data_IF_335642251323
#
_entry.id   IF_335642251323
#
_cell.length_a   1.000
_cell.length_b   1.000
_cell.length_c   1.000
_cell.angle_alpha   90.00
_cell.angle_beta   90.00
_cell.angle_gamma   90.00
#
_symmetry.space_group_name_H-M   'P 1'
#
loop_
_entity.id
_entity.type
_entity.pdbx_description
1 polymer ?
#
# COMPACT_ATOMS: atom_id res chain seq x y z
N UNK A 1 17.14 19.83 -20.36
CA UNK A 1 16.32 19.99 -18.80
C UNK A 1 15.77 18.89 -18.86
N UNK A 2 15.89 17.84 -18.08
CA UNK A 2 15.20 16.50 -17.77
C UNK A 2 13.84 16.61 -16.92
N UNK A 3 12.92 16.00 -17.51
CA UNK A 3 11.62 16.42 -17.24
C UNK A 3 11.54 15.90 -15.59
N UNK A 4 10.82 16.46 -14.41
CA UNK A 4 10.61 16.58 -13.14
C UNK A 4 9.98 15.25 -12.78
N UNK A 5 9.09 14.65 -13.90
CA UNK A 5 8.40 13.29 -13.72
C UNK A 5 9.50 12.04 -13.93
N UNK A 6 10.83 12.07 -14.04
CA UNK A 6 11.98 11.19 -13.75
C UNK A 6 12.23 11.23 -12.35
N UNK A 7 11.89 12.09 -11.74
CA UNK A 7 12.91 12.10 -10.08
C UNK A 7 12.33 11.35 -8.92
N UNK A 8 11.09 10.92 -9.65
CA UNK A 8 10.60 10.04 -8.40
C UNK A 8 10.33 8.40 -8.62
N UNK A 9 11.86 8.14 -8.51
CA UNK A 9 11.63 6.54 -8.88
C UNK A 9 12.29 6.03 -7.64
N UNK A 10 11.56 4.66 -7.43
CA UNK A 10 12.21 3.98 -6.35
C UNK A 10 11.98 2.76 -5.98
N UNK A 11 12.71 2.24 -5.10
CA UNK A 11 12.74 0.49 -4.86
C UNK A 11 11.20 -0.22 -4.97
N UNK A 12 11.02 -1.17 -5.31
CA UNK A 12 9.85 -1.75 -4.79
C UNK A 12 9.60 -2.33 -3.80
N UNK A 13 8.42 -2.05 -2.59
CA UNK A 13 8.63 -2.05 -1.42
C UNK A 13 8.33 -3.31 -1.16
N UNK A 14 7.88 -4.64 -1.67
CA UNK A 14 6.95 -5.65 -1.90
C UNK A 14 8.07 -6.86 -2.44
N UNK A 15 8.17 -8.25 -1.78
CA UNK A 15 8.76 -9.54 -2.28
C UNK A 15 7.77 -10.91 -2.52
N UNK A 16 8.07 -11.85 -3.65
CA UNK A 16 6.92 -12.61 -4.37
C UNK A 16 6.30 -11.79 -5.42
N UNK A 17 5.03 -12.21 -5.15
CA UNK A 17 4.31 -11.94 -6.32
C UNK A 17 2.64 -11.27 -5.84
N UNK A 18 2.63 -10.01 -6.54
CA UNK A 18 1.43 -9.08 -5.99
C UNK A 18 0.39 -8.96 -7.15
N UNK A 19 -0.07 -7.95 -6.42
CA UNK A 19 -0.95 -7.34 -7.97
C UNK A 19 -1.70 -5.99 -7.30
N UNK A 20 -1.53 -5.00 -8.11
CA UNK A 20 -1.97 -3.31 -7.82
C UNK A 20 -3.72 -3.31 -8.04
N UNK A 21 -4.18 -3.26 -6.89
CA UNK A 21 -6.01 -2.86 -7.11
C UNK A 21 -6.23 -1.85 -7.29
N UNK A 22 -5.39 -0.74 -6.75
CA UNK A 22 -5.53 0.62 -7.36
C UNK A 22 -4.06 1.05 -7.49
N UNK A 23 -4.22 2.01 -8.67
CA UNK A 23 -2.67 2.47 -9.33
C UNK A 23 -2.97 3.75 -10.22
N UNK A 24 -2.28 4.35 -10.33
CA UNK A 24 -2.22 5.90 -11.27
C UNK A 24 -1.93 5.48 -12.61
N UNK A 25 -1.85 4.37 -13.09
CA UNK A 25 -1.39 3.82 -14.38
C UNK A 25 -3.25 3.58 -15.02
N UNK A 26 -3.89 3.60 -14.32
CA UNK A 26 -5.26 3.47 -14.34
C UNK A 26 -6.07 4.71 -14.22
N UNK A 27 -5.96 5.14 -13.57
CA UNK A 27 -6.99 6.58 -12.96
C UNK A 27 -5.86 7.40 -12.25
N UNK A 28 -6.09 8.59 -12.73
CA UNK A 28 -5.65 9.77 -11.66
C UNK A 28 -6.50 10.84 -11.21
N UNK A 29 -6.68 10.82 -10.27
CA UNK A 29 -6.60 10.55 -8.73
C UNK A 29 -6.89 9.16 -8.94
N UNK A 30 -5.97 8.22 -8.08
CA UNK A 30 -6.04 6.74 -8.54
C UNK A 30 -6.95 6.40 -7.10
N UNK A 31 -6.82 7.04 -6.35
CA UNK A 31 -8.26 6.70 -5.20
C UNK A 31 -9.64 7.56 -5.68
N UNK A 32 -9.73 8.24 -6.39
CA UNK A 32 -10.76 9.37 -6.71
C UNK A 32 -10.90 11.10 -5.73
N UNK A 33 -10.04 11.05 -5.41
CA UNK A 33 -9.22 12.29 -4.63
C UNK A 33 -8.47 12.64 -4.56
N UNK A 34 -8.19 14.01 -4.29
CA UNK A 34 -6.83 15.27 -4.76
C UNK A 34 -6.21 15.24 -3.29
N UNK A 35 -7.10 14.77 -1.79
CA UNK A 35 -6.50 14.85 -0.62
C UNK A 35 -6.09 13.74 -0.25
N UNK A 36 -5.01 14.39 0.96
CA UNK A 36 -4.33 12.79 1.64
C UNK A 36 -3.16 12.28 0.97
N UNK A 37 -2.29 13.35 0.03
CA UNK A 37 -1.42 12.96 -1.04
C UNK A 37 -1.64 11.66 -1.67
N UNK A 38 -2.99 11.28 -1.89
CA UNK A 38 -3.60 9.69 -2.47
C UNK A 38 -3.99 9.72 -4.48
N UNK A 39 -3.18 11.38 -4.55
CA UNK A 39 -3.43 11.64 -6.27
C UNK A 39 -2.79 10.77 -7.00
N UNK A 40 -1.35 10.12 -6.52
CA UNK A 40 -0.99 9.07 -7.15
C UNK A 40 -0.23 7.54 -6.44
N UNK A 41 -1.34 7.02 -5.19
CA UNK A 41 -1.01 6.24 -4.34
C UNK A 41 -1.76 5.03 -5.12
N UNK A 42 -0.90 3.40 -4.23
CA UNK A 42 -1.28 2.24 -4.82
C UNK A 42 -1.29 1.63 -3.34
N UNK A 43 -2.74 0.51 -3.61
CA UNK A 43 -3.11 -0.29 -2.77
C UNK A 43 -2.42 -1.57 -3.86
N UNK A 44 -1.49 -2.19 -2.99
CA UNK A 44 -0.63 -3.66 -3.20
C UNK A 44 -1.33 -4.52 -2.22
N UNK A 45 -2.00 -6.15 -3.50
CA UNK A 45 -2.41 -7.34 -3.07
C UNK A 45 -1.89 -7.90 -3.17
N UNK A 46 -1.26 -9.40 -2.17
CA UNK A 46 -0.72 -10.27 -2.35
C UNK A 46 -1.61 -11.38 -3.14
N UNK A 47 -1.61 -12.24 -4.43
CA UNK A 47 -2.21 -12.95 -4.95
C UNK A 47 -1.73 -14.36 -5.04
N UNK A 48 -2.48 -15.34 -5.31
CA UNK A 48 -2.18 -16.73 -6.28
C UNK A 48 -3.04 -16.73 -7.41
N UNK A 49 -2.07 -16.99 -8.78
CA UNK A 49 -2.81 -16.67 -9.89
C UNK A 49 -3.44 -18.12 -10.55
N UNK A 50 -2.84 -18.98 -9.78
CA UNK A 50 -3.44 -20.39 -10.54
C UNK A 50 -4.67 -21.10 -9.56
N UNK A 51 -5.86 -21.53 -10.02
CA UNK A 51 -6.12 -21.81 -11.19
C UNK A 51 -6.80 -20.44 -11.38
N UNK A 52 -7.12 -19.35 -11.14
CA UNK A 52 -7.19 -18.06 -10.62
C UNK A 52 -6.76 -17.06 -10.25
N UNK A 53 -6.56 -15.78 -9.96
CA UNK A 53 -6.20 -15.08 -9.19
C UNK A 53 -7.40 -14.95 -7.82
N UNK A 54 -6.02 -15.10 -6.68
CA UNK A 54 -7.40 -15.24 -5.37
C UNK A 54 -6.16 -14.36 -4.67
N UNK A 55 -7.12 -13.74 -3.55
CA UNK A 55 -6.29 -12.95 -2.80
C UNK A 55 -6.42 -14.03 -1.42
N UNK A 56 -6.95 -15.21 -1.15
CA UNK A 56 -6.98 -15.72 -0.17
C UNK A 56 -7.78 -17.53 -0.30
N UNK A 57 -6.52 -18.36 0.33
CA UNK A 57 -7.41 -19.34 0.43
C UNK A 57 -8.63 -20.21 0.31
N UNK A 58 -9.33 -19.42 0.92
CA UNK A 58 -11.11 -19.27 1.08
C UNK A 58 -11.71 -18.99 -0.48
N UNK A 59 -12.58 -20.28 -0.54
CA UNK A 59 -13.26 -20.02 -1.74
C UNK A 59 -13.70 -18.59 -1.75
N UNK A 60 -14.60 -18.38 -3.03
CA UNK A 60 -15.43 -17.15 -3.65
C UNK A 60 -16.41 -17.15 -2.53
N UNK A 61 -17.33 -18.08 -2.49
CA UNK A 61 -18.53 -18.23 -1.84
C UNK A 61 -18.40 -18.09 -0.50
N UNK A 62 -17.41 -18.59 0.32
CA UNK A 62 -17.07 -18.10 2.16
C UNK A 62 -16.17 -16.98 1.92
N UNK A 63 -15.72 -16.18 1.11
CA UNK A 63 -15.09 -14.70 0.80
C UNK A 63 -16.49 -13.77 0.98
N UNK A 64 -17.57 -14.44 -0.15
CA UNK A 64 -18.82 -13.50 0.06
C UNK A 64 -19.65 -13.26 0.87
N UNK A 65 -19.82 -14.51 1.72
CA UNK A 65 -20.76 -14.53 2.61
C UNK A 65 -20.24 -15.48 3.92
N UNK A 66 -19.46 -15.04 4.67
CA UNK A 66 -18.40 -15.69 5.44
C UNK A 66 -17.34 -14.96 6.41
N UNK A 67 -17.07 -14.76 7.61
CA UNK A 67 -16.19 -14.39 7.62
C UNK A 67 -14.58 -15.16 7.14
N UNK A 68 -13.51 -14.40 7.21
CA UNK A 68 -12.30 -14.68 6.37
C UNK A 68 -11.18 -14.14 7.64
N UNK A 69 -10.41 -15.16 8.20
CA UNK A 69 -9.52 -14.70 9.01
C UNK A 69 -8.70 -14.39 8.16
N UNK A 70 -7.87 -12.79 8.75
CA UNK A 70 -6.62 -12.41 8.10
C UNK A 70 -5.59 -13.27 7.59
N UNK A 71 -5.12 -14.53 8.51
CA UNK A 71 -4.45 -15.69 8.22
C UNK A 71 -4.67 -16.11 6.92
N UNK A 72 -6.12 -16.71 6.58
CA UNK A 72 -5.96 -16.66 5.19
C UNK A 72 -5.92 -16.25 4.04
N UNK A 73 -5.54 -14.57 4.17
CA UNK A 73 -5.16 -14.07 3.29
C UNK A 73 -3.63 -14.28 2.72
N UNK A 74 -2.92 -14.28 1.74
CA UNK A 74 -1.82 -14.46 1.09
C UNK A 74 -1.00 -13.29 1.50
N UNK A 75 -1.32 -11.79 1.52
CA UNK A 75 -0.43 -11.23 1.83
C UNK A 75 -0.41 -10.56 3.05
N UNK A 76 -1.43 -11.42 4.13
CA UNK A 76 -0.93 -11.25 5.94
C UNK A 76 0.13 -11.63 6.37
N UNK A 77 0.60 -10.71 6.83
CA UNK A 77 1.90 -10.78 7.28
C UNK A 77 3.39 -11.27 6.67
N UNK A 78 2.87 -9.76 5.21
CA UNK A 78 4.39 -10.03 5.16
C UNK A 78 5.28 -9.17 4.17
N UNK A 79 6.31 -9.04 4.65
CA UNK A 79 7.31 -8.38 4.61
C UNK A 79 7.41 -7.03 4.00
N UNK A 80 7.51 -5.74 4.56
CA UNK A 80 7.74 -4.42 3.94
C UNK A 80 8.91 -3.85 4.14
N UNK A 81 9.79 -3.48 2.80
CA UNK A 81 10.91 -2.67 2.67
C UNK A 81 10.91 -1.47 2.53
N UNK A 82 12.17 -0.49 2.93
CA UNK A 82 12.48 0.68 2.57
C UNK A 82 12.70 0.92 1.00
N UNK A 83 11.78 1.82 0.19
CA UNK A 83 11.89 2.11 -1.42
C UNK A 83 13.08 2.79 -1.36
N UNK A 84 13.65 3.64 -0.53
CA UNK A 84 15.06 4.11 -0.81
C UNK A 84 16.04 4.60 0.62
N UNK A 85 17.01 5.26 0.38
CA UNK A 85 17.59 5.38 1.42
C UNK A 85 16.80 6.69 1.96
N UNK A 86 16.82 6.90 3.68
CA UNK A 86 16.23 7.98 3.97
C UNK A 86 15.80 7.99 6.13
N UNK A 87 15.54 9.39 6.59
CA UNK A 87 15.18 8.87 7.39
C UNK A 87 13.35 8.71 7.83
N UNK A 88 13.48 7.79 8.83
CA UNK A 88 12.20 7.70 9.57
C UNK A 88 11.59 8.77 10.25
N UNK A 89 10.46 9.39 9.50
CA UNK A 89 10.10 10.38 10.69
C UNK A 89 9.03 10.62 11.16
N UNK A 90 7.87 9.34 11.01
CA UNK A 90 6.74 9.00 11.34
C UNK A 90 6.55 7.58 12.16
N UNK A 91 6.22 7.15 12.92
CA UNK A 91 5.67 5.84 13.18
C UNK A 91 4.86 5.26 13.92
N UNK A 92 3.44 4.89 13.37
CA UNK A 92 2.75 4.63 14.73
C UNK A 92 2.51 3.01 14.34
N UNK A 93 2.14 2.36 15.31
CA UNK A 93 2.37 1.01 15.55
C UNK A 93 1.34 0.77 16.86
N UNK A 94 0.77 0.19 17.08
CA UNK A 94 0.06 -0.54 18.45
C UNK A 94 -1.62 -0.54 17.90
N UNK A 95 -2.50 -0.27 16.88
CA UNK A 95 -3.39 -0.04 16.52
C UNK A 95 -3.76 -1.36 15.87
N UNK A 96 -4.86 -1.79 17.25
CA UNK A 96 -5.26 -3.32 16.61
C UNK A 96 -5.37 -3.42 15.11
N UNK A 97 -5.01 -4.81 14.43
CA UNK A 97 -5.82 -5.35 13.56
C UNK A 97 -7.26 -5.93 12.88
N UNK A 98 -8.02 -5.76 12.42
CA UNK A 98 -9.08 -6.71 12.05
C UNK A 98 -8.98 -7.46 11.77
N UNK A 99 -8.96 -8.79 12.50
CA UNK A 99 -8.69 -10.04 12.39
C UNK A 99 -9.49 -11.22 11.28
N UNK A 100 -11.10 -10.40 11.38
CA UNK A 100 -11.92 -10.92 10.51
C UNK A 100 -12.31 -10.08 10.09
N UNK A 101 -12.35 -10.59 8.32
CA UNK A 101 -13.17 -9.58 7.58
C UNK A 101 -14.19 -10.84 6.92
N UNK A 102 -15.22 -9.22 6.45
CA UNK A 102 -16.54 -9.82 6.31
C UNK A 102 -17.23 -8.71 5.58
N UNK A 103 -16.63 -9.01 3.61
CA UNK A 103 -17.01 -8.46 2.59
C UNK A 103 -18.00 -7.65 2.29
N UNK A 104 -19.09 -8.44 2.90
CA UNK A 104 -20.78 -7.41 2.55
C UNK A 104 -20.38 -6.25 3.81
N UNK A 105 -20.18 -6.55 4.95
CA UNK A 105 -19.89 -5.48 6.31
C UNK A 105 -19.06 -4.44 5.45
N UNK A 106 -17.56 -4.78 5.48
CA UNK A 106 -16.48 -3.88 5.23
C UNK A 106 -17.02 -3.24 4.04
N UNK A 107 -17.64 -4.09 2.71
CA UNK A 107 -18.23 -2.87 2.04
C UNK A 107 -19.18 -1.82 2.05
N UNK A 108 -20.09 -2.05 3.25
CA UNK A 108 -21.34 -1.19 3.67
C UNK A 108 -20.45 -0.49 4.58
N UNK A 109 -19.77 -0.65 5.32
CA UNK A 109 -18.86 0.14 6.12
C UNK A 109 -17.76 1.25 5.66
N UNK A 110 -16.96 0.66 4.59
CA UNK A 110 -16.53 1.25 3.72
C UNK A 110 -16.73 2.58 3.04
N UNK A 111 -17.83 2.21 2.53
CA UNK A 111 -18.95 3.50 1.27
C UNK A 111 -19.84 4.10 2.40
N UNK A 112 -20.20 4.15 3.62
CA UNK A 112 -20.75 4.57 4.78
C UNK A 112 -19.42 5.30 5.50
N UNK A 113 -18.58 5.27 5.48
CA UNK A 113 -17.18 6.26 6.08
C UNK A 113 -16.64 7.34 4.80
N UNK A 114 -16.57 6.39 3.26
CA UNK A 114 -16.01 7.54 2.22
C UNK A 114 -17.33 8.51 2.45
N UNK A 115 -18.44 8.37 2.24
CA UNK A 115 -19.86 9.09 2.18
C UNK A 115 -19.78 9.86 3.40
N UNK A 116 -19.54 9.61 4.65
CA UNK A 116 -19.44 10.37 5.66
C UNK A 116 -18.21 11.14 5.65
N UNK A 117 -16.88 10.91 4.93
CA UNK A 117 -15.98 12.12 4.77
C UNK A 117 -16.11 13.00 3.45
N UNK A 118 -16.75 12.26 2.30
CA UNK A 118 -17.06 13.14 1.27
C UNK A 118 -18.39 14.78 1.69
N UNK A 119 -19.08 14.11 2.51
CA UNK A 119 -19.71 15.06 3.06
C UNK A 119 -19.61 15.83 4.50
N UNK A 120 -18.48 15.55 5.32
CA UNK A 120 -18.51 15.95 6.88
C UNK A 120 -17.84 17.68 6.15
N UNK A 121 -18.29 18.94 6.86
CA UNK A 121 -18.04 19.98 6.58
C UNK A 121 -16.41 19.84 7.21
N UNK A 122 -15.51 20.99 6.79
CA UNK A 122 -14.29 20.65 7.04
C UNK A 122 -13.46 21.20 7.87
N UNK A 123 -14.08 20.87 9.26
CA UNK A 123 -13.84 21.00 10.48
C UNK A 123 -13.57 19.85 11.46
N UNK A 124 -14.08 18.69 10.79
CA UNK A 124 -13.91 17.80 12.01
C UNK A 124 -12.01 17.23 12.05
N UNK A 125 -11.20 17.29 12.74
CA UNK A 125 -10.20 16.65 12.58
C UNK A 125 -10.31 15.29 12.48
N UNK A 126 -9.68 14.68 11.28
CA UNK A 126 -9.75 13.13 10.82
C UNK A 126 -8.40 12.60 11.43
N UNK A 127 -8.62 11.66 11.95
CA UNK A 127 -7.94 11.11 12.96
C UNK A 127 -7.04 9.70 12.19
N UNK A 128 -5.60 10.27 11.49
CA UNK A 128 -4.58 9.43 11.08
C UNK A 128 -5.07 7.60 10.83
N UNK A 129 -5.33 7.95 12.45
CA UNK A 129 -5.11 6.01 13.32
C UNK A 129 -6.10 5.42 12.73
N UNK A 130 -7.47 5.74 12.36
CA UNK A 130 -8.68 5.20 11.98
C UNK A 130 -9.28 4.78 10.59
N UNK A 131 -7.91 5.60 9.63
CA UNK A 131 -7.67 5.18 8.28
C UNK A 131 -6.64 4.80 8.09
N UNK A 132 -5.82 5.45 8.28
CA UNK A 132 -4.16 4.42 7.81
C UNK A 132 -3.87 3.05 9.13
N UNK A 133 -4.05 3.07 10.15
CA UNK A 133 -4.05 1.87 10.63
C UNK A 133 -2.50 2.55 11.41
N UNK A 134 -2.01 1.23 11.41
CA UNK A 134 -0.41 1.27 11.61
C UNK A 134 0.44 1.77 10.70
N UNK A 135 1.81 2.62 10.97
CA UNK A 135 1.84 3.04 9.63
C UNK A 135 3.18 3.86 9.79
N UNK A 136 4.18 4.07 8.74
CA UNK A 136 5.09 4.58 8.73
C UNK A 136 5.41 5.41 7.95
N UNK A 137 6.47 6.28 8.23
CA UNK A 137 7.08 7.35 6.90
C UNK A 137 8.25 7.67 7.17
N UNK A 138 9.09 7.51 5.97
CA UNK A 138 10.49 7.58 5.49
C UNK A 138 10.62 8.98 3.93
N UNK A 139 11.45 9.16 4.97
CA UNK A 139 11.76 10.85 4.30
C UNK A 139 13.07 10.55 3.22
N UNK A 140 13.78 10.70 1.92
CA UNK A 140 14.53 11.25 1.36
C UNK A 140 14.91 12.67 0.95
N UNK A 141 15.83 13.19 0.19
CA UNK A 141 16.17 14.10 -0.01
C UNK A 141 15.13 15.07 -0.73
N UNK A 142 14.06 14.24 -1.50
CA UNK A 142 13.40 14.86 -2.69
C UNK A 142 11.87 14.59 -2.57
N UNK A 143 11.39 13.42 -1.68
CA UNK A 143 10.31 13.20 -1.23
C UNK A 143 10.08 12.43 -0.11
N UNK A 144 8.50 11.83 0.72
CA UNK A 144 8.23 10.89 1.29
C UNK A 144 7.55 10.10 1.18
N UNK A 145 7.72 8.53 1.27
CA UNK A 145 7.45 7.50 1.03
C UNK A 145 6.06 7.11 2.57
N UNK A 146 4.71 7.04 1.92
CA UNK A 146 4.34 6.83 3.50
C UNK A 146 3.65 5.40 2.98
N UNK A 147 3.50 4.03 4.15
CA UNK A 147 3.62 3.34 4.19
C UNK A 147 2.47 2.81 5.28
N UNK A 148 1.12 2.50 4.91
CA UNK A 148 0.12 1.96 5.90
C UNK A 148 -0.67 0.46 6.00
N UNK A 149 -1.22 0.51 6.69
CA UNK A 149 -1.74 -0.59 7.19
C UNK A 149 -1.11 -1.45 7.68
N UNK A 150 0.17 -1.35 8.18
CA UNK A 150 0.83 -2.61 8.34
C UNK A 150 0.24 -3.02 9.89
N UNK A 151 0.52 -4.61 10.11
CA UNK A 151 0.21 -5.21 11.02
C UNK A 151 1.01 -4.69 12.57
N UNK A 152 -0.28 -4.60 13.53
CA UNK A 152 -0.02 -4.59 14.63
C UNK A 152 1.10 -5.01 15.51
N UNK A 153 1.95 -3.97 16.00
CA UNK A 153 3.54 -4.53 16.40
C UNK A 153 4.45 -5.24 15.89
N UNK A 154 4.45 -5.00 14.49
CA UNK A 154 5.00 -5.64 13.48
C UNK A 154 5.91 -4.47 12.84
N UNK A 155 6.06 -2.70 13.59
CA UNK A 155 7.24 -1.66 12.98
C UNK A 155 8.59 -2.28 13.85
N UNK A 156 9.33 -2.28 12.67
CA UNK A 156 10.77 -2.97 12.97
C UNK A 156 11.05 -1.16 12.55
N UNK A 157 11.45 -0.49 12.92
CA UNK A 157 11.88 1.14 12.71
C UNK A 157 11.45 2.17 13.89
N UNK A 158 12.00 2.73 14.09
CA UNK A 158 12.05 4.13 15.36
C UNK A 158 11.70 5.33 14.49
N UNK A 159 11.54 6.28 14.88
CA UNK A 159 11.19 7.81 14.47
C UNK A 159 12.86 8.39 14.91
N UNK A 160 13.46 8.92 13.66
CA UNK A 160 14.85 9.36 13.47
C UNK A 160 15.67 8.26 13.28
N UNK A 161 15.46 7.34 12.89
CA UNK A 161 15.74 6.24 12.23
C UNK A 161 16.54 6.22 10.88
N UNK A 162 18.10 6.59 10.21
CA UNK A 162 18.78 6.18 9.54
C UNK A 162 18.57 4.95 8.52
N UNK A 163 17.85 4.65 7.62
CA UNK A 163 17.54 3.33 6.92
C UNK A 163 18.12 3.24 5.60
N UNK A 164 18.53 2.28 5.06
CA UNK A 164 18.84 2.00 3.61
C UNK A 164 17.69 1.41 2.98
N UNK A 165 17.31 1.62 1.73
CA UNK A 165 17.11 1.08 0.24
C UNK A 165 16.67 -0.32 0.42
N UNK A 166 15.60 -1.18 0.80
CA UNK A 166 15.74 -2.61 0.91
C UNK A 166 15.62 -3.23 2.91
N UNK A 167 15.69 -2.06 3.74
CA UNK A 167 15.75 -2.12 5.22
C UNK A 167 14.20 -2.79 5.52
N UNK A 168 14.06 -3.37 6.45
CA UNK A 168 12.54 -3.97 6.95
C UNK A 168 11.83 -3.25 7.56
N UNK A 169 10.77 -2.63 7.30
CA UNK A 169 9.72 -1.53 7.91
C UNK A 169 9.27 -2.58 8.81
N UNK A 170 8.59 -3.44 8.02
CA UNK A 170 7.79 -4.17 9.14
C UNK A 170 6.72 -4.67 8.18
N UNK A 171 5.45 -5.60 8.41
CA UNK A 171 4.97 -6.34 8.24
C UNK A 171 2.96 -5.66 7.44
N UNK A 172 2.81 -6.95 6.09
CA UNK A 172 1.48 -6.07 5.44
C UNK A 172 0.18 -6.70 6.93
N UNK A 173 -1.00 -6.06 6.99
CA UNK A 173 -1.75 -6.23 8.01
C UNK A 173 -2.84 -5.67 7.64
N UNK A 174 -3.83 -5.53 8.50
CA UNK A 174 -5.21 -5.31 8.33
C UNK A 174 -5.33 -4.10 9.15
N UNK A 175 -5.28 -2.90 9.65
CA UNK A 175 -5.03 -2.05 10.61
C UNK A 175 -5.88 -0.74 9.93
N UNK A 176 -6.62 -0.29 10.48
CA UNK A 176 -7.23 1.08 9.95
C UNK A 176 -8.20 0.46 9.14
N UNK A 177 -8.93 1.83 8.10
CA UNK A 177 -9.97 1.34 7.60
C UNK A 177 -9.24 0.29 6.25
N UNK A 178 -9.39 -0.98 6.28
CA UNK A 178 -9.28 -1.45 5.14
C UNK A 178 -10.50 -2.52 5.30
N UNK A 179 -10.26 -3.11 3.79
CA UNK A 179 -11.64 -4.39 3.70
C UNK A 179 -10.49 -5.74 3.20
N UNK A 180 -9.56 -5.96 3.58
CA UNK A 180 -8.56 -6.95 3.46
C UNK A 180 -7.19 -6.76 3.20
N UNK A 181 -6.18 -7.79 3.96
CA UNK A 181 -5.19 -7.38 4.17
C UNK A 181 -4.33 -7.08 2.71
N UNK A 182 -3.75 -5.79 3.12
CA UNK A 182 -3.07 -5.17 1.66
C UNK A 182 -1.98 -3.85 2.02
N UNK A 183 -1.00 -3.63 1.38
CA UNK A 183 -0.06 -2.27 1.51
C UNK A 183 -0.87 -1.23 0.94
N UNK A 184 -0.90 -0.24 1.27
CA UNK A 184 -1.28 1.33 0.78
C UNK A 184 -0.57 1.84 1.10
N UNK A 185 0.69 1.80 0.11
CA UNK A 185 1.86 3.09 -0.39
C UNK A 185 1.51 4.30 -1.42
N UNK A 186 2.20 5.65 -1.40
CA UNK A 186 2.26 6.68 -1.95
C UNK A 186 3.95 7.89 -1.72
N UNK A 187 4.05 7.53 -2.51
CA UNK A 187 5.07 9.00 -2.82
C UNK A 187 4.72 10.52 -2.56
N UNK A 188 5.09 11.49 -1.68
CA UNK A 188 4.06 12.77 -1.32
C UNK A 188 5.36 14.16 -0.72
N UNK A 189 4.92 14.70 -1.29
CA UNK A 189 5.49 16.14 -0.89
C UNK A 189 5.57 16.47 0.10
N UNK A 190 6.39 16.48 1.55
CA UNK A 190 5.76 16.41 2.82
C UNK A 190 5.64 15.54 3.51
N UNK A 191 6.30 15.51 4.99
CA UNK A 191 5.87 14.66 5.91
C UNK A 191 4.68 13.78 6.80
N UNK A 192 3.81 15.01 6.63
CA UNK A 192 2.43 14.43 6.85
C UNK A 192 1.40 13.93 5.99
N UNK A 193 1.08 13.09 6.16
CA UNK A 193 0.04 12.62 4.98
C UNK A 193 -1.33 12.94 5.05
N UNK A 194 -1.68 13.60 5.58
CA UNK A 194 -3.10 14.97 5.68
C UNK A 194 -3.10 16.03 5.36
N UNK A 195 -1.55 16.81 5.17
CA UNK A 195 -1.27 17.82 4.23
C UNK A 195 -0.80 17.67 3.17
N UNK A 196 0.34 16.55 3.04
CA UNK A 196 1.39 16.42 2.22
C UNK A 196 0.24 16.37 0.44
N UNK A 197 1.22 16.86 -0.31
CA UNK A 197 0.56 16.90 -1.95
C UNK A 197 1.15 15.34 -2.65
N UNK A 198 0.50 14.16 -3.18
CA UNK A 198 0.69 13.43 -3.56
C UNK A 198 1.68 13.59 -5.25
N UNK A 199 2.52 12.55 -5.25
CA UNK A 199 3.65 13.02 -6.23
C UNK A 199 3.60 11.16 -7.07
N UNK A 200 3.85 11.58 -8.59
CA UNK A 200 4.07 10.17 -9.23
C UNK A 200 4.88 9.65 -8.92
N UNK A 201 4.98 8.43 -8.47
CA UNK A 201 6.15 6.94 -8.59
C UNK A 201 5.90 6.57 -9.72
N UNK A 202 7.71 5.65 -9.89
CA UNK A 202 7.66 4.83 -10.63
C UNK A 202 8.57 3.66 -10.17
N UNK A 203 8.41 2.69 -10.14
CA UNK A 203 9.37 1.34 -9.74
C UNK A 203 10.54 1.06 -10.31
N UNK A 204 11.74 1.14 -9.68
CA UNK A 204 13.12 1.20 -10.41
C UNK A 204 13.05 -0.13 -11.38
N UNK A 205 12.52 -1.01 -10.84
CA UNK A 205 12.44 -2.36 -11.21
C UNK A 205 11.85 -3.67 -10.92
N UNK A 206 10.75 -4.01 -11.81
CA UNK A 206 10.16 -5.34 -11.36
C UNK A 206 9.63 -6.11 -12.28
N UNK A 207 9.02 -7.53 -12.44
CA UNK A 207 8.54 -8.36 -13.51
C UNK A 207 7.25 -7.96 -13.27
N UNK A 208 6.73 -8.01 -14.44
CA UNK A 208 5.35 -8.26 -15.11
C UNK A 208 5.31 -9.98 -16.25
N UNK A 209 3.93 -10.59 -15.20
CA UNK A 209 3.70 -11.53 -16.39
C UNK A 209 2.75 -11.26 -17.51
N UNK A 210 3.19 -12.02 -18.43
CA UNK A 210 2.63 -11.61 -19.98
C UNK A 210 2.64 -12.80 -20.40
N UNK A 211 1.68 -13.13 -21.34
CA UNK A 211 1.52 -14.55 -22.62
C UNK A 211 2.99 -15.29 -22.30
N UNK A 212 2.60 -15.74 -20.84
CA UNK A 212 3.76 -17.05 -20.38
C UNK A 212 4.25 -16.78 -19.85
N UNK A 213 5.46 -15.37 -19.86
CA UNK A 213 6.53 -15.29 -19.63
C UNK A 213 6.37 -13.69 -18.44
N UNK A 214 7.72 -14.26 -17.68
CA UNK A 214 7.90 -12.85 -17.09
C UNK A 214 8.85 -11.65 -18.50
N UNK A 215 8.06 -10.81 -18.45
CA UNK A 215 8.89 -9.55 -18.48
C UNK A 215 9.42 -8.38 -17.63
N UNK A 216 10.83 -8.47 -17.76
CA UNK A 216 11.55 -7.06 -16.69
C UNK A 216 11.06 -5.68 -17.16
N UNK A 217 10.56 -5.17 -16.15
CA UNK A 217 9.90 -3.44 -16.56
C UNK A 217 11.46 -2.65 -15.73
N UNK A 218 11.66 -1.68 -16.27
CA UNK A 218 12.90 -0.75 -15.56
C UNK A 218 11.69 0.63 -15.42
N UNK A 219 11.85 1.39 -14.79
CA UNK A 219 11.30 2.87 -14.47
C UNK A 219 9.39 2.89 -14.85
N UNK A 220 8.99 1.71 -14.03
CA UNK A 220 8.09 1.82 -14.53
C UNK A 220 6.56 1.87 -13.53
N UNK A 221 5.13 1.92 -13.80
CA UNK A 221 4.10 1.64 -13.35
C UNK A 221 3.43 0.68 -13.63
N UNK A 222 2.93 -0.36 -12.51
CA UNK A 222 2.57 -1.40 -12.43
C UNK A 222 0.95 -0.67 -13.03
N UNK A 223 0.73 -1.84 -13.86
CA UNK A 223 -1.19 -1.78 -14.19
C UNK A 223 -1.88 -2.46 -13.53
N UNK A 224 -3.08 -2.05 -13.24
CA UNK A 224 -4.01 -2.48 -12.80
C UNK A 224 -4.42 -3.93 -12.81
N UNK A 225 -4.59 -5.11 -12.01
CA UNK A 225 -4.19 -6.23 -11.83
C UNK A 225 -3.36 -6.62 -12.77
N UNK A 226 -2.16 -6.15 -12.64
CA UNK A 226 -1.04 -6.97 -13.27
C UNK A 226 -0.44 -7.76 -12.30
N UNK A 227 0.15 -8.91 -12.62
CA UNK A 227 0.61 -10.23 -11.95
C UNK A 227 1.96 -10.00 -12.04
N UNK A 228 2.90 -9.19 -10.82
CA UNK A 228 4.09 -8.45 -11.05
C UNK A 228 5.08 -9.16 -9.61
N UNK A 229 6.08 -9.21 -9.62
CA UNK A 229 7.07 -9.29 -8.31
C UNK A 229 8.16 -8.80 -9.05
N UNK A 230 8.88 -8.54 -7.47
CA UNK A 230 10.20 -7.97 -7.58
C UNK A 230 11.09 -8.70 -8.48
N UNK A 231 11.85 -7.39 -8.90
CA UNK A 231 13.12 -7.77 -9.68
C UNK A 231 14.57 -7.71 -9.03
N UNK A 232 14.86 -8.84 -8.11
CA UNK A 232 16.49 -8.95 -7.68
C UNK A 232 16.45 -9.95 -6.86
N UNK A 233 17.96 -10.03 -6.07
CA UNK A 233 17.67 -10.85 -5.10
C UNK A 233 17.05 -10.99 -3.71
N UNK A 234 16.31 -11.45 -3.06
CA UNK A 234 15.62 -11.90 -1.88
C UNK A 234 17.28 -11.15 -0.31
N UNK A 235 16.54 -9.95 0.05
CA UNK A 235 17.31 -9.57 1.20
C UNK A 235 17.72 -10.39 2.03
#
# INVERSE_FOLDING_TARGET
MRNAEDNNTVEFPLRGEWTAVRTPAYRVPSHGTEQFGLRYAFDFVRAKWEPSMRFSSKNRLHQLYGHVSVNDFYGWAQPIYSPFDGEVVMVRDGWPDILEVNTFKDIFHSLLLTYSFMRAPSRRKIDLHRIAGNCVVVRSERCSAFLAHLRSGSVNVEEGQQIQAGALIGEVGNSGNTMAPHLHFQLMKGDDPFTATGLPCRFRSYERYRDTAWESVTNGIPGRLERIRYMGELP
#
